data_IF_775626174188
#
_entry.id   IF_775626174188
#
_cell.length_a   1.000
_cell.length_b   1.000
_cell.length_c   1.000
_cell.angle_alpha   90.00
_cell.angle_beta   90.00
_cell.angle_gamma   90.00
#
_symmetry.space_group_name_H-M   'P 1'
#
loop_
_entity.id
_entity.type
_entity.pdbx_description
1 polymer ?
#
# COMPACT_ATOMS: atom_id res chain seq x y z
N UNK A 1 -14.39 10.03 17.15
CA UNK A 1 -15.62 10.78 16.57
C UNK A 1 -15.14 12.40 17.00
N UNK A 2 -16.19 13.34 15.68
CA UNK A 2 -15.66 14.59 15.30
C UNK A 2 -16.76 14.83 15.93
N UNK A 3 -16.23 16.48 17.14
CA UNK A 3 -17.15 17.17 17.71
C UNK A 3 -15.44 17.66 17.86
N UNK A 4 -15.96 19.38 17.33
CA UNK A 4 -15.06 20.81 17.57
C UNK A 4 -15.53 21.10 18.57
N UNK A 5 -14.72 20.81 19.71
CA UNK A 5 -15.13 21.77 20.92
C UNK A 5 -13.86 22.66 21.83
N UNK A 6 -14.11 23.41 22.07
CA UNK A 6 -13.21 24.80 22.75
C UNK A 6 -11.67 23.59 22.37
N UNK A 7 -10.81 24.36 22.40
CA UNK A 7 -8.67 24.14 21.52
C UNK A 7 -9.04 23.19 23.27
N UNK A 8 -9.18 23.80 24.41
CA UNK A 8 -9.17 22.58 25.85
C UNK A 8 -9.15 21.44 25.92
N UNK A 9 -11.02 20.96 25.08
CA UNK A 9 -11.62 19.74 25.53
C UNK A 9 -10.54 19.21 24.09
N UNK A 10 -10.35 19.75 23.04
CA UNK A 10 -9.39 18.76 22.15
C UNK A 10 -8.49 18.02 22.68
N UNK A 11 -7.63 19.41 23.25
CA UNK A 11 -6.29 18.73 23.97
C UNK A 11 -6.46 17.82 25.03
N UNK A 12 -7.76 17.27 25.68
CA UNK A 12 -8.22 16.42 26.47
C UNK A 12 -8.52 15.17 25.88
N UNK A 13 -9.34 15.28 24.83
CA UNK A 13 -9.60 14.07 24.46
C UNK A 13 -8.85 13.58 23.32
N UNK A 14 -7.93 14.50 22.87
CA UNK A 14 -6.50 13.50 22.10
C UNK A 14 -5.79 13.01 23.17
N UNK A 15 -5.53 13.36 24.40
CA UNK A 15 -4.74 12.95 25.53
C UNK A 15 -5.42 11.32 25.88
N UNK A 16 -6.46 11.61 25.63
CA UNK A 16 -7.49 10.06 26.49
C UNK A 16 -6.99 9.14 24.89
N UNK A 17 -7.74 9.76 23.58
CA UNK A 17 -7.72 9.13 22.67
C UNK A 17 -6.14 8.29 22.35
N UNK A 18 -5.19 9.05 22.53
CA UNK A 18 -4.12 8.45 22.37
C UNK A 18 -3.52 7.74 23.85
N UNK A 19 -4.08 7.49 24.69
CA UNK A 19 -3.76 6.50 25.83
C UNK A 19 -4.60 5.33 25.78
N UNK A 20 -5.80 5.51 25.03
CA UNK A 20 -6.61 3.97 24.86
C UNK A 20 -5.65 3.54 23.72
N UNK A 21 -5.48 4.27 22.44
CA UNK A 21 -4.89 3.64 21.74
C UNK A 21 -3.53 3.12 21.81
N UNK A 22 -2.41 3.28 23.24
CA UNK A 22 -1.60 3.41 23.42
C UNK A 22 -1.57 1.39 24.24
N UNK A 23 -2.89 1.55 24.90
CA UNK A 23 -3.34 0.28 25.67
C UNK A 23 -3.56 -1.05 24.39
N UNK A 24 -4.25 -0.36 23.45
CA UNK A 24 -4.62 -1.37 22.00
C UNK A 24 -3.21 -1.68 21.51
N UNK A 25 -2.37 -0.25 21.36
CA UNK A 25 -1.15 -1.05 20.34
C UNK A 25 0.02 -2.05 21.06
N UNK A 26 0.04 -1.71 22.61
CA UNK A 26 0.63 -2.76 23.58
C UNK A 26 0.33 -4.18 23.53
N UNK A 27 -1.44 -4.24 23.00
CA UNK A 27 -1.73 -5.46 23.40
C UNK A 27 -1.65 -6.09 22.08
N UNK A 28 -1.98 -5.16 21.19
CA UNK A 28 -1.48 -5.71 19.47
C UNK A 28 -0.23 -6.81 19.27
N UNK A 29 0.84 -5.65 20.03
CA UNK A 29 2.29 -6.07 19.53
C UNK A 29 2.76 -7.39 20.31
N UNK A 30 1.37 -8.15 21.81
CA UNK A 30 2.06 -9.34 22.52
C UNK A 30 0.90 -10.00 21.52
N UNK A 31 -0.29 -9.71 20.81
CA UNK A 31 -1.11 -10.98 20.68
C UNK A 31 -0.18 -11.55 18.83
N UNK A 32 0.28 -10.10 18.56
CA UNK A 32 0.88 -10.67 17.06
C UNK A 32 2.11 -10.90 16.93
N UNK A 33 3.12 -11.06 18.23
CA UNK A 33 4.39 -10.92 18.54
C UNK A 33 5.25 -10.57 17.54
N UNK A 34 4.87 -9.11 17.56
CA UNK A 34 5.33 -8.17 16.29
C UNK A 34 6.67 -7.65 17.18
N UNK A 35 7.73 -7.59 16.49
CA UNK A 35 9.31 -7.24 16.62
C UNK A 35 9.82 -6.79 15.79
N UNK A 36 11.06 -6.10 15.84
CA UNK A 36 11.64 -4.89 15.23
C UNK A 36 11.59 -3.48 15.38
N UNK A 37 11.19 -2.76 14.57
CA UNK A 37 11.34 -1.44 15.25
C UNK A 37 9.64 -1.16 14.50
N UNK A 38 9.51 -0.74 15.35
CA UNK A 38 7.40 -0.02 15.42
C UNK A 38 7.67 1.56 15.88
N UNK A 39 7.16 2.10 14.83
CA UNK A 39 6.89 3.60 14.74
C UNK A 39 5.35 3.75 15.02
N UNK A 40 5.12 4.57 15.84
CA UNK A 40 3.83 5.14 15.96
C UNK A 40 3.64 6.68 15.98
N UNK A 41 2.47 6.88 15.26
CA UNK A 41 1.98 8.65 14.56
C UNK A 41 1.04 8.85 15.91
N UNK A 42 0.95 9.19 17.09
CA UNK A 42 -0.26 9.47 17.55
C UNK A 42 -0.51 11.07 16.96
N UNK A 43 -2.04 11.22 17.67
CA UNK A 43 -2.56 12.64 17.45
C UNK A 43 -1.84 13.36 18.29
N UNK A 44 -1.29 14.68 17.44
CA UNK A 44 -0.66 15.80 17.84
C UNK A 44 -1.17 16.66 19.31
N UNK A 45 -0.03 16.84 20.28
CA UNK A 45 -0.21 17.15 21.72
C UNK A 45 0.85 18.66 21.61
N UNK A 46 -0.04 19.51 21.62
CA UNK A 46 0.58 20.70 22.51
C UNK A 46 1.20 20.92 23.26
N UNK A 47 1.04 19.96 24.06
CA UNK A 47 1.28 20.50 26.23
C UNK A 47 2.85 19.10 25.83
N UNK A 48 3.98 19.96 26.19
CA UNK A 48 4.97 19.08 26.17
C UNK A 48 4.94 17.94 27.96
N UNK A 49 3.88 18.37 28.45
CA UNK A 49 3.74 17.87 29.71
C UNK A 49 2.37 16.24 29.33
N UNK A 50 1.77 16.53 28.58
CA UNK A 50 0.58 15.51 27.89
C UNK A 50 1.99 14.44 27.04
N UNK A 51 2.72 14.69 26.15
CA UNK A 51 3.80 13.74 25.68
C UNK A 51 4.83 13.44 26.55
N UNK A 52 4.85 13.75 27.74
CA UNK A 52 6.09 12.90 28.97
C UNK A 52 4.49 11.97 29.43
N UNK A 53 3.70 12.41 29.76
CA UNK A 53 2.40 11.79 30.49
C UNK A 53 2.16 10.25 29.57
N UNK A 54 2.15 10.54 27.89
CA UNK A 54 2.18 9.32 27.20
C UNK A 54 2.97 8.72 26.81
N UNK A 55 4.42 9.29 26.94
CA UNK A 55 5.54 8.41 27.26
C UNK A 55 5.89 7.84 28.74
N UNK A 56 5.23 8.41 29.80
CA UNK A 56 5.74 7.38 30.97
C UNK A 56 4.51 6.23 30.48
N UNK A 57 3.43 6.55 30.28
CA UNK A 57 2.24 5.43 30.27
C UNK A 57 2.68 4.08 29.08
N UNK A 58 2.97 4.30 28.65
CA UNK A 58 3.48 3.33 27.42
C UNK A 58 4.65 2.33 28.16
N UNK A 59 5.93 3.26 28.66
CA UNK A 59 6.40 2.69 29.48
C UNK A 59 5.88 1.35 30.89
N UNK A 60 5.03 2.25 31.10
CA UNK A 60 3.98 1.39 32.63
C UNK A 60 2.99 0.35 31.84
N UNK A 61 2.80 0.44 30.29
CA UNK A 61 1.95 -0.23 29.64
C UNK A 61 3.03 -1.63 28.93
N UNK A 62 3.93 -1.33 28.58
CA UNK A 62 5.21 -2.42 28.35
C UNK A 62 5.95 -3.22 29.26
N UNK A 63 5.87 -2.37 30.62
CA UNK A 63 6.65 -2.88 31.57
C UNK A 63 6.22 -4.56 32.16
N UNK A 64 4.92 -5.20 31.73
CA UNK A 64 4.81 -6.38 31.40
C UNK A 64 4.92 -7.25 30.00
N UNK A 65 5.37 -6.51 29.47
CA UNK A 65 5.70 -7.44 28.41
C UNK A 65 6.98 -8.09 28.43
N UNK A 66 7.47 -9.33 28.02
CA UNK A 66 7.96 -10.68 28.29
C UNK A 66 9.79 -10.48 27.25
N UNK A 67 9.33 -9.38 26.00
CA UNK A 67 9.64 -8.95 25.22
C UNK A 67 11.40 -8.07 25.33
N UNK A 68 12.23 -8.17 25.73
CA UNK A 68 13.05 -6.60 25.78
C UNK A 68 12.87 -5.99 24.73
N UNK A 69 12.45 -5.03 25.10
CA UNK A 69 12.14 -3.80 24.51
C UNK A 69 13.06 -2.04 24.49
N UNK A 70 12.88 -1.33 24.29
CA UNK A 70 13.01 0.12 24.29
C UNK A 70 12.29 1.03 23.54
N UNK A 71 11.80 2.22 24.63
CA UNK A 71 10.87 3.20 24.28
C UNK A 71 11.67 5.03 23.81
N UNK A 72 11.56 5.24 22.93
CA UNK A 72 11.85 6.46 22.87
C UNK A 72 11.16 7.81 22.91
N UNK A 73 11.32 8.69 23.62
CA UNK A 73 9.98 9.90 23.94
C UNK A 73 9.58 10.46 22.54
N UNK A 74 8.63 10.59 22.59
CA UNK A 74 7.59 11.47 21.70
C UNK A 74 8.34 12.70 20.80
N UNK A 75 8.66 12.22 19.50
CA UNK A 75 9.48 13.30 18.92
C UNK A 75 8.96 14.55 18.70
N UNK A 76 9.82 15.38 18.08
CA UNK A 76 9.01 16.69 17.44
C UNK A 76 7.94 16.65 16.51
N UNK A 77 8.24 15.45 15.81
CA UNK A 77 7.07 15.42 14.76
C UNK A 77 5.75 14.79 15.32
N UNK A 78 5.48 14.18 16.80
CA UNK A 78 4.68 13.54 17.12
C UNK A 78 4.78 12.10 16.89
N UNK A 79 5.60 11.37 16.15
CA UNK A 79 5.94 10.08 16.28
C UNK A 79 6.46 9.31 17.53
N UNK A 80 6.24 8.57 18.47
CA UNK A 80 6.79 7.17 19.33
C UNK A 80 7.87 6.02 18.56
N UNK A 81 8.82 6.06 18.74
CA UNK A 81 10.01 4.87 18.42
C UNK A 81 9.84 3.60 19.38
N UNK A 82 9.57 2.45 19.32
CA UNK A 82 9.81 1.15 19.66
C UNK A 82 10.74 0.36 19.09
N UNK A 83 11.62 -0.22 20.30
CA UNK A 83 12.10 -1.31 19.18
C UNK A 83 12.17 -2.17 20.46
N UNK A 84 11.06 -3.09 19.67
CA UNK A 84 10.87 -4.86 20.55
C UNK A 84 11.64 -5.97 20.07
N UNK A 85 12.32 -7.04 20.74
CA UNK A 85 13.33 -7.94 19.97
C UNK A 85 11.89 -8.93 19.58
N UNK A 86 12.63 -9.55 18.65
CA UNK A 86 12.06 -10.45 17.80
C UNK A 86 12.10 -12.04 18.80
N UNK A 87 11.41 -12.53 19.13
CA UNK A 87 11.58 -13.95 20.17
C UNK A 87 10.73 -14.85 18.82
N UNK A 88 11.81 -15.14 18.26
CA UNK A 88 11.96 -16.26 17.17
C UNK A 88 11.47 -17.40 17.78
N UNK A 89 9.84 -17.95 17.46
CA UNK A 89 9.36 -19.04 17.37
C UNK A 89 10.12 -19.74 16.30
N UNK A 90 10.87 -20.92 16.40
CA UNK A 90 11.74 -21.98 15.41
C UNK A 90 10.01 -22.15 15.35
N UNK A 91 9.77 -22.56 13.65
CA UNK A 91 8.64 -23.06 13.06
C UNK A 91 7.19 -22.57 12.63
N UNK A 92 6.92 -21.26 13.09
CA UNK A 92 6.28 -20.17 12.57
C UNK A 92 6.26 -20.12 11.14
N UNK A 93 5.63 -21.44 10.32
CA UNK A 93 5.48 -21.11 8.66
C UNK A 93 4.69 -19.83 8.78
N UNK A 94 5.26 -18.98 7.77
CA UNK A 94 5.05 -17.48 7.22
C UNK A 94 3.41 -17.59 6.34
N UNK A 95 2.20 -17.99 6.97
CA UNK A 95 1.14 -18.28 6.36
C UNK A 95 0.33 -17.38 5.24
N UNK A 96 1.48 -16.30 4.93
CA UNK A 96 0.72 -14.71 4.27
C UNK A 96 1.73 -15.31 3.07
N UNK A 97 0.76 -15.33 2.08
CA UNK A 97 1.56 -15.33 0.65
C UNK A 97 1.24 -13.82 0.28
N UNK A 98 2.41 -13.34 -0.76
CA UNK A 98 2.17 -12.22 -1.29
C UNK A 98 1.02 -11.60 -2.43
N UNK A 99 0.37 -10.84 -2.19
CA UNK A 99 -0.90 -10.17 -2.66
C UNK A 99 -0.67 -10.43 -4.08
N UNK A 100 -1.25 -11.26 -5.08
CA UNK A 100 -0.98 -11.18 -6.62
C UNK A 100 -1.19 -10.33 -7.19
N UNK A 101 -1.76 -9.36 -6.88
CA UNK A 101 -2.36 -8.04 -7.47
C UNK A 101 -1.24 -6.92 -7.61
N UNK A 102 -0.76 -6.57 -6.44
CA UNK A 102 0.02 -5.45 -5.82
C UNK A 102 1.45 -6.41 -5.39
N UNK A 103 2.12 -7.70 -5.37
CA UNK A 103 3.05 -8.10 -4.80
C UNK A 103 3.63 -7.10 -3.50
N UNK A 104 2.67 -6.90 -2.76
CA UNK A 104 2.44 -6.75 -1.51
C UNK A 104 2.96 -4.84 -1.11
N UNK A 105 2.65 -4.30 -2.22
CA UNK A 105 3.02 -2.59 -2.55
C UNK A 105 1.60 -1.99 -2.02
N UNK A 106 0.55 -2.66 -1.77
CA UNK A 106 -0.77 -2.06 -1.44
C UNK A 106 -1.34 -1.16 -2.37
N UNK A 107 -0.63 -0.70 -3.70
CA UNK A 107 -1.33 -0.26 -4.70
C UNK A 107 -1.25 -0.91 -5.96
N UNK A 108 -2.31 -0.39 -6.80
CA UNK A 108 -2.51 -0.74 -7.98
C UNK A 108 -2.39 0.39 -8.81
N UNK A 109 -1.83 0.29 -9.82
CA UNK A 109 -1.45 1.05 -11.26
C UNK A 109 -3.32 1.55 -11.91
N UNK A 110 -3.43 2.77 -11.75
CA UNK A 110 -5.11 3.35 -12.11
C UNK A 110 -4.95 2.82 -13.85
N UNK A 111 -6.56 1.91 -14.36
CA UNK A 111 -6.68 1.62 -15.69
C UNK A 111 -5.97 2.69 -16.72
N UNK A 112 -6.53 3.56 -16.38
CA UNK A 112 -6.13 4.74 -18.00
C UNK A 112 -3.85 4.91 -17.70
N UNK A 113 -3.78 4.67 -16.65
CA UNK A 113 -2.18 4.85 -16.70
C UNK A 113 -1.45 3.38 -17.77
N UNK A 114 -2.31 2.32 -17.63
CA UNK A 114 -1.52 0.92 -18.51
C UNK A 114 -2.34 1.37 -19.95
N UNK A 115 -3.42 1.52 -20.29
CA UNK A 115 -4.06 2.06 -21.33
C UNK A 115 -3.11 2.61 -22.11
N UNK A 116 -1.99 4.01 -21.61
CA UNK A 116 -1.53 4.18 -21.98
C UNK A 116 0.17 3.47 -22.59
N UNK A 117 0.50 3.28 -21.55
CA UNK A 117 1.53 2.12 -21.60
C UNK A 117 1.87 1.13 -22.16
N UNK A 118 0.63 0.48 -22.64
CA UNK A 118 0.09 -0.17 -23.61
C UNK A 118 0.35 0.15 -24.94
N UNK A 119 0.02 1.34 -25.10
CA UNK A 119 -0.15 1.65 -26.23
C UNK A 119 1.06 2.02 -26.82
N UNK A 120 1.54 3.18 -25.79
CA UNK A 120 3.60 3.17 -26.11
C UNK A 120 4.19 2.22 -26.75
N UNK A 121 4.29 0.71 -25.62
CA UNK A 121 5.05 -0.24 -25.68
C UNK A 121 4.44 -0.78 -27.22
N UNK A 122 2.94 -0.77 -28.02
CA UNK A 122 2.65 -1.07 -28.71
C UNK A 122 2.83 -0.07 -30.43
N UNK A 123 2.93 0.66 -29.92
CA UNK A 123 3.69 1.68 -30.73
C UNK A 123 5.22 1.68 -31.24
N UNK A 124 6.07 1.42 -30.50
CA UNK A 124 7.41 0.77 -30.41
C UNK A 124 7.42 -0.19 -31.10
N UNK A 125 6.63 -1.58 -30.78
CA UNK A 125 6.69 -2.66 -30.92
C UNK A 125 6.50 -2.54 -32.94
N UNK A 126 5.63 -1.69 -33.15
CA UNK A 126 5.42 -1.91 -34.30
C UNK A 126 6.31 -0.85 -35.58
N UNK A 127 7.33 -0.34 -35.04
CA UNK A 127 7.82 0.32 -35.44
C UNK A 127 9.31 -0.41 -36.08
N UNK A 128 9.37 -1.42 -34.88
CA UNK A 128 10.74 -2.46 -35.04
C UNK A 128 10.47 -3.31 -36.11
N UNK A 129 11.50 -2.93 -37.40
CA UNK A 129 11.34 -3.59 -38.23
C UNK A 129 12.12 -5.37 -38.18
N UNK A 130 10.99 -6.50 -38.77
CA UNK A 130 11.81 -7.61 -38.79
C UNK A 130 10.54 -8.38 -38.23
N UNK A 131 10.19 -7.81 -37.19
CA UNK A 131 8.55 -8.58 -36.29
C UNK A 131 7.39 -8.51 -37.19
N UNK A 132 6.99 -9.97 -37.46
CA UNK A 132 5.96 -10.36 -38.79
C UNK A 132 4.64 -9.71 -38.06
N UNK A 133 4.03 -9.85 -36.89
CA UNK A 133 2.86 -9.86 -35.96
C UNK A 133 3.55 -9.60 -35.13
N UNK A 134 2.58 -8.56 -34.26
CA UNK A 134 2.15 -7.86 -32.75
C UNK A 134 1.01 -8.63 -32.13
N UNK A 135 1.04 -9.42 -31.17
CA UNK A 135 -0.40 -9.94 -30.37
C UNK A 135 -0.46 -8.97 -29.00
N UNK A 136 -1.21 -8.49 -28.40
CA UNK A 136 -1.28 -8.01 -27.34
C UNK A 136 -2.47 -8.84 -26.40
N UNK A 137 -2.45 -9.66 -25.61
CA UNK A 137 -3.13 -10.25 -24.78
C UNK A 137 -3.13 -9.66 -23.00
N UNK A 138 -4.40 -9.32 -22.87
CA UNK A 138 -4.59 -8.51 -21.84
C UNK A 138 -6.61 -8.81 -21.45
N UNK A 139 -7.00 -8.77 -20.36
CA UNK A 139 -8.18 -8.68 -19.42
C UNK A 139 -9.17 -7.79 -20.32
N UNK A 140 -10.52 -8.81 -20.51
CA UNK A 140 -11.18 -8.50 -21.80
C UNK A 140 -11.67 -6.95 -21.16
N UNK A 141 -11.74 -6.33 -20.01
CA UNK A 141 -11.90 -4.83 -20.31
C UNK A 141 -11.20 -4.05 -21.19
N UNK A 142 -9.95 -4.13 -20.86
CA UNK A 142 -8.59 -3.55 -21.70
C UNK A 142 -8.80 -4.11 -23.47
N UNK A 143 -9.15 -4.99 -23.40
CA UNK A 143 -9.27 -5.52 -25.00
C UNK A 143 -10.60 -4.88 -25.47
N UNK A 144 -11.93 -4.33 -24.79
CA UNK A 144 -12.91 -3.83 -24.92
C UNK A 144 -12.38 -2.43 -25.38
N UNK A 145 -11.66 -1.68 -24.36
CA UNK A 145 -10.91 -0.13 -24.67
C UNK A 145 -10.37 0.19 -25.75
N UNK A 146 -9.68 -1.10 -26.13
CA UNK A 146 -8.82 -0.64 -27.76
C UNK A 146 -9.68 -1.79 -28.65
N UNK A 147 -10.98 -2.02 -28.65
CA UNK A 147 -11.80 -2.32 -30.04
C UNK A 147 -12.87 -2.12 -30.32
N UNK A 148 -13.29 -1.18 -28.80
CA UNK A 148 -15.09 -0.44 -28.80
C UNK A 148 -14.77 0.56 -30.26
N UNK A 149 -15.95 1.12 -30.74
CA UNK A 149 -16.39 2.35 -31.23
C UNK A 149 -16.05 1.89 -32.89
N UNK A 150 -16.32 3.05 -33.55
CA UNK A 150 -16.10 2.82 -35.02
C UNK A 150 -14.94 3.42 -35.72
N UNK A 151 -13.81 4.06 -34.66
CA UNK A 151 -12.73 4.26 -35.12
C UNK A 151 -11.87 3.67 -33.37
N UNK A 152 -11.77 2.63 -33.64
CA UNK A 152 -11.22 2.17 -32.39
C UNK A 152 -9.52 2.62 -32.44
N UNK A 153 -8.75 1.95 -31.14
CA UNK A 153 -7.63 2.44 -31.15
C UNK A 153 -6.65 1.08 -32.14
N UNK A 154 -6.82 -0.02 -32.21
CA UNK A 154 -6.69 -1.11 -33.28
C UNK A 154 -6.47 -0.72 -34.34
N UNK A 155 -7.81 0.15 -35.02
CA UNK A 155 -7.28 0.61 -36.46
C UNK A 155 -6.67 1.81 -36.48
N UNK A 156 -6.58 2.79 -35.64
CA UNK A 156 -5.83 4.00 -35.77
C UNK A 156 -4.12 3.13 -35.29
N UNK A 157 -3.92 2.24 -35.24
CA UNK A 157 -2.13 1.75 -34.97
C UNK A 157 -2.51 0.97 -36.92
N UNK A 158 -3.34 0.59 -37.37
CA UNK A 158 -3.81 0.13 -38.40
C UNK A 158 -2.87 1.57 -39.54
N UNK A 159 -3.90 2.08 -39.29
CA UNK A 159 -3.99 3.55 -40.09
C UNK A 159 -2.80 4.22 -40.64
N UNK A 160 -2.17 4.23 -38.58
CA UNK A 160 -0.80 4.46 -38.82
C UNK A 160 0.31 3.94 -39.37
N UNK A 161 0.50 2.52 -39.14
CA UNK A 161 1.71 2.07 -39.09
C UNK A 161 1.28 0.69 -40.40
N UNK A 162 0.17 1.00 -40.45
CA UNK A 162 0.35 -0.21 -41.93
C UNK A 162 0.10 -1.82 -41.30
N UNK A 163 0.04 -1.60 -39.78
CA UNK A 163 -0.18 -3.05 -39.37
C UNK A 163 -0.57 -3.68 -38.35
N UNK A 164 -1.29 -4.59 -38.68
CA UNK A 164 -2.58 -5.40 -37.88
C UNK A 164 -2.22 -6.06 -36.56
N UNK A 165 -2.37 -5.65 -35.18
CA UNK A 165 -2.20 -5.85 -34.06
C UNK A 165 -3.42 -7.11 -33.48
N UNK A 166 -3.05 -8.45 -33.04
CA UNK A 166 -3.57 -9.54 -32.79
C UNK A 166 -4.19 -9.02 -31.42
N UNK A 167 -5.43 -8.85 -30.87
CA UNK A 167 -5.85 -8.11 -29.61
C UNK A 167 -6.64 -9.79 -28.89
N UNK A 168 -6.42 -9.67 -27.85
CA UNK A 168 -6.61 -11.57 -27.22
C UNK A 168 -7.01 -11.09 -25.69
N UNK A 169 -8.11 -11.49 -25.63
CA UNK A 169 -8.90 -11.09 -24.09
C UNK A 169 -8.65 -12.55 -23.50
N UNK A 170 -8.09 -12.30 -22.27
CA UNK A 170 -7.90 -13.35 -21.51
C UNK A 170 -8.45 -13.11 -19.94
N UNK A 171 -9.47 -14.03 -19.83
CA UNK A 171 -10.37 -13.77 -18.49
C UNK A 171 -9.05 -13.87 -17.39
N UNK A 172 -8.09 -14.77 -17.17
CA UNK A 172 -7.71 -14.88 -15.82
C UNK A 172 -6.62 -13.41 -15.74
N UNK A 173 -6.44 -12.75 -16.76
CA UNK A 173 -5.49 -11.75 -16.15
C UNK A 173 -6.22 -10.60 -15.24
N UNK A 174 -5.35 -10.00 -14.60
CA UNK A 174 -5.62 -9.09 -13.60
C UNK A 174 -5.44 -7.86 -14.82
N UNK A 175 -6.61 -6.64 -14.59
CA UNK A 175 -6.37 -5.52 -14.77
C UNK A 175 -5.05 -4.62 -15.12
N UNK A 176 -4.33 -4.96 -14.77
CA UNK A 176 -2.72 -4.30 -14.86
C UNK A 176 -2.02 -5.19 -15.73
N UNK A 177 -2.23 -6.55 -15.98
CA UNK A 177 -1.31 -7.16 -16.79
C UNK A 177 -1.44 -7.63 -17.38
N UNK A 178 -0.44 -7.40 -18.83
CA UNK A 178 -0.64 -7.55 -20.57
C UNK A 178 0.37 -8.50 -20.92
N UNK A 179 0.43 -8.67 -22.04
CA UNK A 179 1.44 -9.64 -22.50
C UNK A 179 1.89 -9.14 -23.99
N UNK A 180 3.11 -8.76 -24.91
CA UNK A 180 2.70 -7.97 -25.62
C UNK A 180 4.41 -9.13 -26.58
N UNK A 181 3.12 -10.23 -28.22
CA UNK A 181 4.06 -10.81 -28.27
C UNK A 181 4.85 -10.44 -29.82
#
# INVERSE_FOLDING_TARGET
GSKRGKDDNQEENAMRTNTEAAEEIVRQLRLRDMGGIVVIDFIDMRSMNNRKLLFEKMKELMSTDRAKHTILPVSKFGLMQITRQRVRQELVHDTSEPCPVCNGTGEVSKGVLITEDIRRKIETALREPGKKTVTLKVHPFVHAYFTQGFISERMRWFLKFGRWVNLQAVETYVLNQYEIE
#
